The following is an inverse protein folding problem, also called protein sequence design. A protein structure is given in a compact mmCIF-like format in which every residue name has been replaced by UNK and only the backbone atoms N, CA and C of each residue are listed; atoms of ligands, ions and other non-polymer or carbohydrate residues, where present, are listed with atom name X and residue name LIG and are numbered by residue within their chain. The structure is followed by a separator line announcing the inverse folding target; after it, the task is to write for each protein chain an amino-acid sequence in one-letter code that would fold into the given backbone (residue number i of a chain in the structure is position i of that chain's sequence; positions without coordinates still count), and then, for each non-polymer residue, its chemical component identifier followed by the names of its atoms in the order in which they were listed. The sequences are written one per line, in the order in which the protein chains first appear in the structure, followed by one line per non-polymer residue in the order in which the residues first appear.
data_IF_441315522218
#
_entry.id   IF_441315522218
#
_cell.length_a   1.000
_cell.length_b   1.000
_cell.length_c   1.000
_cell.angle_alpha   90.00
_cell.angle_beta   90.00
_cell.angle_gamma   90.00
#
_symmetry.space_group_name_H-M   'P 1'
#
loop_
_entity.id
_entity.type
_entity.pdbx_description
1 polymer ?
#
# COMPACT_ATOMS: atom_id res chain seq x y z
N UNK A 1 8.37 -6.84 -24.78
CA UNK A 1 6.81 -6.88 -24.71
C UNK A 1 6.50 -7.95 -24.16
N UNK A 2 6.71 -9.01 -25.21
CA UNK A 2 5.47 -10.07 -25.25
C UNK A 2 6.17 -10.83 -24.51
N UNK A 3 7.20 -11.44 -24.13
CA UNK A 3 7.71 -12.47 -22.62
C UNK A 3 7.61 -11.98 -21.19
N UNK A 4 7.13 -10.43 -21.36
CA UNK A 4 6.71 -10.23 -19.97
C UNK A 4 5.58 -9.78 -19.83
N UNK A 5 4.57 -9.43 -21.02
CA UNK A 5 2.94 -9.98 -20.81
C UNK A 5 3.09 -11.29 -20.71
N UNK A 6 3.42 -12.06 -20.94
CA UNK A 6 3.21 -13.82 -20.72
C UNK A 6 3.45 -13.69 -19.16
N UNK A 7 4.46 -13.23 -18.73
CA UNK A 7 5.08 -13.73 -17.11
C UNK A 7 3.69 -13.28 -16.73
N UNK A 8 3.33 -11.68 -16.94
CA UNK A 8 2.54 -10.94 -16.14
C UNK A 8 1.03 -11.86 -15.95
N UNK A 9 0.82 -12.53 -17.14
CA UNK A 9 -0.40 -13.17 -17.21
C UNK A 9 -0.51 -14.80 -16.34
N UNK A 10 0.72 -15.36 -16.45
CA UNK A 10 1.34 -16.20 -15.56
C UNK A 10 0.80 -15.89 -14.01
N UNK A 11 1.21 -14.75 -13.29
CA UNK A 11 0.89 -14.61 -12.41
C UNK A 11 -0.48 -14.29 -12.13
N UNK A 12 -1.34 -14.18 -12.74
CA UNK A 12 -2.82 -14.00 -12.88
C UNK A 12 -2.98 -15.00 -12.60
N UNK A 13 -2.80 -15.95 -13.30
CA UNK A 13 -3.35 -17.52 -13.56
C UNK A 13 -3.31 -18.03 -12.47
N UNK A 14 -1.48 -17.65 -11.90
CA UNK A 14 -1.09 -18.46 -10.69
C UNK A 14 -2.06 -17.65 -9.03
N UNK A 15 -2.19 -16.65 -9.40
CA UNK A 15 -2.91 -16.09 -8.14
C UNK A 15 -4.34 -16.06 -8.30
N UNK A 16 -5.22 -16.71 -9.01
CA UNK A 16 -6.09 -16.80 -8.95
C UNK A 16 -6.45 -18.70 -8.89
N UNK A 17 -5.76 -19.66 -9.50
CA UNK A 17 -5.80 -21.03 -8.86
C UNK A 17 -4.90 -20.46 -7.59
N UNK A 18 -4.64 -20.30 -7.10
CA UNK A 18 -3.98 -20.12 -5.50
C UNK A 18 -5.20 -19.86 -4.76
N UNK A 19 -5.83 -18.45 -5.51
CA UNK A 19 -7.22 -18.23 -4.58
C UNK A 19 -8.46 -19.51 -4.40
N UNK A 20 -8.94 -20.11 -5.37
CA UNK A 20 -9.34 -21.63 -5.74
C UNK A 20 -8.96 -22.63 -4.44
N UNK A 21 -8.18 -22.89 -4.37
CA UNK A 21 -6.83 -23.38 -3.57
C UNK A 21 -7.24 -23.42 -2.13
N UNK A 22 -6.86 -22.12 -1.57
CA UNK A 22 -6.84 -21.31 -0.31
C UNK A 22 -8.11 -21.39 0.44
N UNK A 23 -9.27 -21.10 -0.59
CA UNK A 23 -10.45 -21.24 -0.46
C UNK A 23 -11.02 -23.00 -0.49
N UNK A 24 -10.21 -24.26 0.08
CA UNK A 24 -10.36 -25.29 -0.55
C UNK A 24 -11.73 -25.58 -0.96
N UNK A 25 -11.78 -24.63 -2.13
CA UNK A 25 -12.97 -24.12 -3.55
C UNK A 25 -12.46 -26.22 -4.95
N UNK A 26 -13.45 -27.01 -4.93
CA UNK A 26 -12.75 -27.60 -5.68
C UNK A 26 -12.18 -27.69 -7.39
N UNK A 27 -11.08 -27.75 -8.04
CA UNK A 27 -10.69 -27.35 -8.49
C UNK A 27 -11.36 -27.26 -10.00
N UNK A 28 -12.65 -27.92 -10.39
CA UNK A 28 -13.23 -27.51 -11.56
C UNK A 28 -13.94 -25.86 -11.60
N UNK A 29 -14.21 -25.63 -10.84
CA UNK A 29 -14.23 -23.72 -10.25
C UNK A 29 -12.70 -22.95 -11.14
N UNK A 30 -11.94 -23.55 -10.97
CA UNK A 30 -11.08 -22.56 -11.74
C UNK A 30 -10.82 -22.23 -13.26
N UNK A 31 -11.07 -23.24 -13.90
CA UNK A 31 -11.75 -22.51 -15.16
C UNK A 31 -13.03 -21.82 -15.32
N UNK A 32 -13.56 -21.28 -14.69
CA UNK A 32 -14.70 -20.30 -14.53
C UNK A 32 -13.95 -19.46 -14.08
N UNK A 33 -13.17 -19.08 -13.19
CA UNK A 33 -12.37 -17.94 -12.40
C UNK A 33 -11.67 -17.61 -13.68
N UNK A 34 -10.79 -18.45 -14.39
CA UNK A 34 -10.17 -18.14 -15.46
C UNK A 34 -10.83 -17.76 -16.32
N UNK A 35 -12.00 -17.77 -17.20
CA UNK A 35 -12.86 -17.30 -18.13
C UNK A 35 -13.72 -15.81 -17.39
N UNK A 36 -13.69 -15.64 -16.43
CA UNK A 36 -14.29 -14.62 -15.94
C UNK A 36 -12.82 -13.78 -16.26
N UNK A 37 -11.69 -13.87 -15.92
CA UNK A 37 -10.71 -13.04 -15.96
C UNK A 37 -10.44 -12.81 -17.64
N UNK A 38 -11.00 -14.38 -18.11
CA UNK A 38 -10.52 -13.61 -19.78
C UNK A 38 -11.86 -12.67 -20.48
N UNK A 39 -12.95 -12.84 -19.78
CA UNK A 39 -13.79 -12.02 -20.10
C UNK A 39 -13.24 -10.61 -20.08
N UNK A 40 -13.04 -10.26 -18.72
CA UNK A 40 -12.39 -8.71 -18.23
C UNK A 40 -11.25 -8.31 -19.54
N UNK A 41 -10.42 -9.06 -19.56
CA UNK A 41 -9.28 -8.57 -20.63
C UNK A 41 -10.10 -8.80 -22.15
N UNK A 42 -11.10 -9.18 -22.77
CA UNK A 42 -11.48 -9.32 -24.08
C UNK A 42 -12.73 -7.79 -23.73
N UNK A 43 -13.32 -7.80 -22.69
CA UNK A 43 -14.42 -6.60 -22.55
C UNK A 43 -13.13 -4.87 -22.69
N UNK A 44 -12.28 -4.85 -21.75
CA UNK A 44 -11.46 -3.91 -22.00
C UNK A 44 -10.75 -4.05 -23.17
N UNK A 45 -9.87 -4.82 -23.84
CA UNK A 45 -9.62 -5.21 -25.19
C UNK A 45 -10.46 -4.36 -26.10
N UNK A 46 -11.61 -4.93 -26.14
CA UNK A 46 -12.24 -3.98 -27.23
C UNK A 46 -13.16 -2.74 -27.27
N UNK A 47 -13.45 -2.57 -25.91
CA UNK A 47 -13.42 -1.19 -25.17
C UNK A 47 -12.57 0.12 -25.64
N UNK A 48 -11.65 -0.68 -24.92
CA UNK A 48 -10.42 0.59 -25.58
C UNK A 48 -10.22 0.80 -27.38
N UNK A 49 -9.80 2.21 -27.22
CA UNK A 49 -9.67 2.48 -28.55
C UNK A 49 -8.55 3.21 -28.90
N UNK A 50 -7.37 3.44 -28.00
CA UNK A 50 -6.07 4.02 -28.10
C UNK A 50 -5.29 2.91 -28.42
N UNK A 51 -3.92 3.25 -28.93
CA UNK A 51 -2.67 2.25 -29.28
C UNK A 51 -2.93 1.12 -28.48
N UNK A 52 -2.56 1.63 -26.70
CA UNK A 52 -2.18 0.79 -25.40
C UNK A 52 -3.13 -0.38 -25.11
N UNK A 53 -3.94 -0.68 -25.87
CA UNK A 53 -5.18 -1.64 -25.49
C UNK A 53 -4.67 -2.64 -25.11
N UNK A 54 -3.53 -3.07 -25.31
CA UNK A 54 -2.89 -4.56 -24.37
C UNK A 54 -2.78 -4.52 -22.78
N UNK A 55 -1.90 -3.32 -22.73
CA UNK A 55 -1.80 -2.65 -21.58
C UNK A 55 -2.38 -2.43 -20.26
N UNK A 56 -3.58 -1.86 -21.37
CA UNK A 56 -4.65 -1.48 -20.30
C UNK A 56 -5.51 -2.81 -19.85
N UNK A 57 -5.47 -3.52 -20.97
CA UNK A 57 -6.50 -4.77 -20.50
C UNK A 57 -5.45 -5.40 -19.32
N UNK A 58 -4.27 -6.01 -19.34
CA UNK A 58 -3.64 -6.53 -18.50
C UNK A 58 -3.38 -6.20 -17.18
N UNK A 59 -3.67 -4.46 -17.24
CA UNK A 59 -3.62 -3.94 -15.58
C UNK A 59 -5.07 -3.64 -15.09
N UNK A 60 -5.86 -4.09 -15.94
CA UNK A 60 -7.23 -4.64 -15.48
C UNK A 60 -7.51 -5.64 -14.97
N UNK A 61 -6.70 -6.29 -15.71
CA UNK A 61 -7.04 -7.80 -15.02
C UNK A 61 -6.44 -8.39 -14.17
N UNK A 62 -5.25 -7.60 -13.77
CA UNK A 62 -4.67 -8.03 -12.56
C UNK A 62 -4.92 -7.01 -11.10
N UNK A 63 -5.28 -5.54 -11.34
CA UNK A 63 -6.42 -5.24 -10.71
C UNK A 63 -7.53 -6.10 -10.08
N UNK A 64 -8.14 -6.52 -10.99
CA UNK A 64 -9.10 -7.32 -10.53
C UNK A 64 -9.00 -8.38 -9.81
N UNK A 65 -7.51 -9.70 -10.27
CA UNK A 65 -6.99 -10.19 -9.70
C UNK A 65 -6.57 -9.85 -8.06
N UNK A 66 -5.85 -8.57 -7.96
CA UNK A 66 -5.83 -8.30 -6.88
C UNK A 66 -6.62 -7.77 -5.95
N UNK A 67 -7.85 -7.71 -6.23
CA UNK A 67 -9.39 -7.30 -5.16
C UNK A 67 -9.63 -8.67 -5.23
N UNK A 68 -9.34 -9.74 -6.35
CA UNK A 68 -10.09 -10.85 -5.57
C UNK A 68 -9.43 -11.59 -4.79
N UNK A 69 -8.26 -11.75 -4.44
CA UNK A 69 -6.94 -12.02 -3.85
C UNK A 69 -7.23 -11.10 -2.26
N UNK A 70 -7.95 -9.71 -2.30
CA UNK A 70 -8.23 -8.66 -1.34
C UNK A 70 -9.18 -9.52 -0.42
N UNK A 71 -10.38 -9.41 -1.74
CA UNK A 71 -11.47 -10.09 -0.65
C UNK A 71 -11.31 -11.34 0.12
N UNK A 72 -10.41 -12.03 -0.42
CA UNK A 72 -10.38 -13.36 -0.33
C UNK A 72 -9.68 -13.71 1.36
N UNK A 73 -8.93 -12.68 1.39
CA UNK A 73 -8.17 -12.32 2.71
C UNK A 73 -9.25 -11.36 3.72
N UNK A 74 -10.21 -10.85 3.01
CA UNK A 74 -10.93 -9.60 4.22
C UNK A 74 -11.66 -10.71 5.15
N UNK A 75 -12.76 -11.69 4.83
CA UNK A 75 -13.08 -12.55 5.35
C UNK A 75 -12.51 -13.49 6.72
N UNK A 76 -11.02 -13.95 6.71
CA UNK A 76 -10.41 -14.57 7.46
C UNK A 76 -9.90 -13.34 8.82
N UNK A 77 -9.51 -12.09 7.93
CA UNK A 77 -9.11 -10.92 8.97
C UNK A 77 -9.86 -10.83 9.67
N UNK A 78 -11.70 -10.58 9.05
CA UNK A 78 -12.78 -9.83 9.88
C UNK A 78 -13.07 -11.09 10.97
N UNK A 79 -13.35 -12.41 10.57
CA UNK A 79 -12.95 -13.42 11.98
C UNK A 79 -11.81 -12.87 12.79
N UNK A 80 -10.58 -12.58 12.75
CA UNK A 80 -9.96 -12.45 13.82
C UNK A 80 -10.01 -11.31 14.54
N UNK A 81 -10.67 -10.19 14.34
CA UNK A 81 -11.06 -8.61 14.79
C UNK A 81 -12.27 -9.42 15.43
N UNK A 82 -13.50 -10.09 14.77
CA UNK A 82 -14.92 -10.14 15.58
C UNK A 82 -14.39 -11.30 17.17
N UNK A 83 -14.13 -11.94 16.26
CA UNK A 83 -13.90 -13.49 17.19
C UNK A 83 -12.60 -13.95 18.00
N UNK A 84 -11.32 -13.17 17.61
CA UNK A 84 -10.05 -13.51 18.40
C UNK A 84 -9.78 -14.21 17.45
N UNK A 85 -9.86 -15.43 16.97
CA UNK A 85 -9.25 -16.23 15.98
C UNK A 85 -9.94 -16.53 14.68
N UNK A 86 -9.15 -16.61 13.43
CA UNK A 86 -9.59 -17.08 12.26
C UNK A 86 -9.49 -18.61 11.78
N UNK A 87 -9.30 -19.31 13.09
CA UNK A 87 -9.32 -20.74 13.16
C UNK A 87 -7.85 -21.60 12.13
N UNK A 88 -8.11 -22.16 11.36
CA UNK A 88 -7.08 -22.87 10.45
C UNK A 88 -6.74 -22.15 9.13
N UNK A 89 -6.86 -20.56 8.59
CA UNK A 89 -6.69 -19.85 7.57
C UNK A 89 -4.68 -19.76 7.66
N UNK A 90 -4.64 -20.04 8.96
CA UNK A 90 -2.80 -19.36 9.13
C UNK A 90 -2.01 -20.10 7.94
N UNK A 91 -2.18 -21.29 7.83
CA UNK A 91 -1.39 -22.30 6.86
C UNK A 91 -1.59 -21.82 5.17
N UNK A 92 -2.63 -21.08 5.10
CA UNK A 92 -3.46 -20.58 3.89
C UNK A 92 -2.70 -19.56 3.02
N UNK A 93 -2.37 -18.36 4.15
CA UNK A 93 -1.86 -16.92 4.07
C UNK A 93 -0.37 -16.98 2.77
N UNK A 94 0.53 -17.44 3.39
CA UNK A 94 1.95 -17.66 2.92
C UNK A 94 1.66 -17.31 1.41
N UNK A 95 1.04 -18.00 0.57
CA UNK A 95 0.95 -18.02 -1.05
C UNK A 95 0.06 -17.10 -1.41
N UNK A 96 -0.70 -16.59 -0.76
CA UNK A 96 -2.12 -15.50 -1.26
C UNK A 96 -1.08 -14.19 -1.12
N UNK A 97 -0.35 -13.99 -0.02
CA UNK A 97 0.07 -12.95 0.06
C UNK A 97 1.39 -12.79 -0.84
N UNK A 98 2.29 -13.92 -0.85
CA UNK A 98 3.32 -13.79 -1.88
C UNK A 98 2.47 -13.32 -3.28
N UNK A 99 1.43 -13.86 -3.77
CA UNK A 99 0.93 -13.26 -4.99
C UNK A 99 0.33 -11.91 -5.13
N UNK A 100 -0.18 -11.81 -3.93
CA UNK A 100 -0.72 -10.02 -3.68
C UNK A 100 0.66 -9.00 -3.86
N UNK A 101 1.75 -9.50 -3.18
CA UNK A 101 3.16 -8.61 -3.20
C UNK A 101 3.53 -8.72 -4.99
N UNK A 102 3.62 -9.83 -5.76
CA UNK A 102 3.73 -10.25 -6.95
C UNK A 102 3.20 -9.64 -8.39
N UNK A 103 1.40 -9.34 -8.00
CA UNK A 103 0.88 -8.96 -8.36
C UNK A 103 1.09 -7.10 -8.99
N UNK A 104 1.75 -6.63 -6.82
CA UNK A 104 1.74 -5.25 -7.32
C UNK A 104 3.06 -4.91 -7.88
N UNK A 105 3.90 -5.53 -7.86
CA UNK A 105 5.13 -5.36 -8.55
C UNK A 105 5.63 -5.48 -9.78
N UNK A 106 4.54 -6.36 -10.24
CA UNK A 106 4.18 -6.35 -11.79
C UNK A 106 3.21 -5.65 -12.01
N UNK A 107 2.55 -4.96 -11.31
CA UNK A 107 1.71 -3.76 -11.73
C UNK A 107 2.31 -2.40 -11.71
N UNK A 108 4.12 -2.25 -10.50
CA UNK A 108 4.39 -0.97 -11.00
C UNK A 108 5.55 -1.33 -12.33
N UNK A 109 5.61 -2.41 -12.46
CA UNK A 109 6.10 -2.53 -13.50
C UNK A 109 5.47 -2.05 -15.05
N UNK A 110 4.51 -2.82 -15.35
CA UNK A 110 3.62 -2.10 -15.97
C UNK A 110 3.17 -0.79 -16.18
N UNK A 111 3.29 -0.25 -14.78
CA UNK A 111 3.05 1.29 -14.99
C UNK A 111 4.32 2.18 -15.73
N UNK A 112 5.80 1.35 -15.57
CA UNK A 112 6.87 1.60 -15.90
C UNK A 112 6.99 1.42 -17.42
N UNK A 113 6.26 0.48 -18.04
CA UNK A 113 6.15 0.41 -19.67
C UNK A 113 4.89 1.44 -19.73
N UNK A 114 4.46 2.23 -19.83
CA UNK A 114 3.47 3.24 -20.13
C UNK A 114 4.32 4.38 -20.18
N UNK A 115 5.69 4.35 -19.44
CA UNK A 115 5.93 5.80 -19.11
C UNK A 115 7.16 5.94 -20.79
N UNK A 116 6.92 5.05 -21.33
CA UNK A 116 7.89 4.56 -22.74
C UNK A 116 7.43 5.39 -23.95
N UNK A 117 5.53 4.82 -23.66
CA UNK A 117 5.01 5.73 -24.61
C UNK A 117 4.55 7.57 -25.03
N UNK A 118 4.90 8.11 -23.68
CA UNK A 118 4.72 9.60 -23.66
C UNK A 118 5.99 10.25 -24.10
N UNK A 119 5.40 11.67 -23.89
CA UNK A 119 6.68 13.05 -24.13
C UNK A 119 7.62 12.74 -22.83
N UNK A 120 8.43 13.64 -23.22
CA UNK A 120 9.82 13.64 -22.12
C UNK A 120 9.10 13.97 -20.82
N UNK A 121 8.75 15.28 -20.45
CA UNK A 121 8.50 15.56 -19.49
C UNK A 121 6.84 14.87 -18.63
N UNK A 122 6.32 14.50 -19.61
CA UNK A 122 5.15 13.36 -19.07
C UNK A 122 5.71 12.16 -17.99
N UNK A 123 6.75 11.50 -19.23
CA UNK A 123 7.64 10.40 -18.69
C UNK A 123 8.21 10.41 -17.27
N UNK A 124 8.90 11.64 -17.09
CA UNK A 124 9.53 11.80 -15.90
C UNK A 124 8.27 12.34 -14.91
N UNK A 125 7.36 13.11 -15.32
CA UNK A 125 6.72 13.62 -14.36
C UNK A 125 5.62 12.35 -13.63
N UNK A 126 5.87 11.31 -14.67
CA UNK A 126 4.95 10.07 -13.84
C UNK A 126 5.95 9.08 -13.26
N UNK A 127 7.16 9.01 -13.41
CA UNK A 127 8.57 8.12 -12.64
C UNK A 127 8.03 8.95 -10.89
N UNK A 128 7.92 10.48 -11.24
CA UNK A 128 8.21 10.88 -10.06
C UNK A 128 6.30 10.87 -9.14
N UNK A 129 5.44 10.85 -10.33
CA UNK A 129 3.96 10.78 -9.24
C UNK A 129 3.46 9.65 -8.08
N UNK A 130 4.59 8.43 -8.87
CA UNK A 130 4.99 6.90 -7.43
C UNK A 130 3.52 5.84 -8.24
N UNK A 131 3.65 4.76 -7.31
CA UNK A 131 2.48 4.22 -7.58
C UNK A 131 1.37 4.82 -7.92
N UNK A 132 0.37 3.74 -8.84
CA UNK A 132 -0.96 4.11 -8.64
C UNK A 132 -1.54 4.12 -7.02
N UNK A 133 -2.76 5.20 -6.32
CA UNK A 133 -3.02 4.62 -5.35
C UNK A 133 -4.39 3.56 -5.13
N UNK A 134 -4.47 3.36 -6.03
CA UNK A 134 -5.66 2.24 -5.67
C UNK A 134 -5.14 1.08 -5.30
N UNK A 135 -3.72 0.48 -6.64
CA UNK A 135 -3.29 -0.70 -6.38
C UNK A 135 -2.72 -0.56 -5.30
N UNK A 136 -2.24 0.06 -4.76
CA UNK A 136 -1.46 0.44 -3.38
C UNK A 136 -2.17 0.50 -2.68
N UNK A 137 -3.78 0.79 -2.35
CA UNK A 137 -4.22 1.00 -1.14
C UNK A 137 -5.14 -1.31 -1.15
N UNK A 138 -5.29 -1.38 -2.41
CA UNK A 138 -6.07 -2.99 -2.28
C UNK A 138 -4.34 -3.93 -2.03
N UNK A 139 -3.65 -3.59 -1.80
CA UNK A 139 -1.89 -3.98 -1.53
C UNK A 139 -2.18 -3.90 -0.16
N UNK A 140 -2.19 -2.82 0.40
CA UNK A 140 -2.27 -2.37 1.82
C UNK A 140 -2.94 -3.38 2.39
N UNK A 141 -4.57 -3.43 2.19
CA UNK A 141 -5.18 -4.37 2.64
C UNK A 141 -4.93 -5.79 2.62
N UNK A 142 -4.64 -6.20 1.36
CA UNK A 142 -4.15 -7.70 1.85
C UNK A 142 -2.99 -7.79 3.17
N UNK A 143 -1.69 -6.67 2.79
CA UNK A 143 -0.87 -6.67 4.17
C UNK A 143 -1.29 -6.06 5.24
N UNK A 144 -2.38 -5.13 5.81
CA UNK A 144 -3.01 -5.45 6.62
C UNK A 144 -3.97 -6.78 7.59
N UNK A 145 -4.86 -7.27 6.16
CA UNK A 145 -5.04 -8.77 6.49
C UNK A 145 -4.03 -9.37 7.08
N UNK A 146 -2.92 -9.36 6.13
CA UNK A 146 -1.71 -11.13 6.72
C UNK A 146 -1.14 -10.49 8.02
N UNK A 147 -1.39 -9.08 8.09
CA UNK A 147 -0.59 -8.63 9.71
C UNK A 147 -1.17 -9.35 10.61
N UNK A 148 -2.55 -8.60 10.43
CA UNK A 148 -3.57 -9.33 11.48
C UNK A 148 -3.74 -10.59 11.70
N UNK A 149 -3.74 -11.63 11.01
CA UNK A 149 -3.65 -13.32 10.86
C UNK A 149 -1.78 -13.35 11.65
N UNK A 150 -1.08 -12.91 10.99
CA UNK A 150 0.46 -13.12 11.29
C UNK A 150 0.38 -12.86 13.02
N UNK A 151 -0.01 -11.60 13.34
CA UNK A 151 -0.25 -11.29 15.00
C UNK A 151 -0.99 -12.24 15.76
N UNK A 152 -2.18 -13.01 15.34
CA UNK A 152 -3.11 -14.06 15.76
C UNK A 152 -2.57 -15.28 16.40
N UNK A 153 -1.16 -15.54 15.01
CA UNK A 153 -0.84 -16.86 14.88
C UNK A 153 0.67 -16.88 15.70
N UNK A 154 1.15 -15.52 15.97
CA UNK A 154 2.22 -15.60 16.93
C UNK A 154 1.70 -15.24 18.44
N UNK A 155 0.90 -14.73 18.36
CA UNK A 155 0.07 -14.60 20.10
C UNK A 155 0.08 -16.04 20.62
N UNK A 156 -0.47 -16.77 19.22
CA UNK A 156 -0.83 -18.00 20.46
C UNK A 156 0.20 -18.94 19.79
N UNK A 157 1.53 -18.68 19.23
CA UNK A 157 2.61 -19.62 19.44
C UNK A 157 4.20 -19.25 20.04
N UNK A 158 3.45 -17.92 20.77
CA UNK A 158 5.06 -17.54 21.11
C UNK A 158 4.34 -16.71 22.13
N UNK A 159 4.68 -16.23 23.15
CA UNK A 159 4.03 -15.93 24.48
C UNK A 159 4.65 -14.74 24.78
N UNK A 160 5.85 -14.55 23.91
CA UNK A 160 6.57 -12.93 23.96
C UNK A 160 5.43 -11.57 23.34
N UNK A 161 4.83 -12.33 22.44
CA UNK A 161 3.62 -12.00 21.86
C UNK A 161 2.74 -11.86 21.67
N UNK A 162 2.26 -12.47 23.10
CA UNK A 162 0.65 -12.42 23.39
C UNK A 162 0.14 -10.75 23.59
N UNK A 163 1.08 -10.68 24.64
CA UNK A 163 0.79 -8.92 24.81
C UNK A 163 0.52 -7.86 23.53
N UNK A 164 1.54 -8.28 22.47
CA UNK A 164 1.28 -7.09 21.53
C UNK A 164 -0.14 -7.68 20.61
N UNK A 165 -0.08 -9.24 20.74
CA UNK A 165 -1.27 -9.85 19.82
C UNK A 165 -2.53 -8.96 20.19
N UNK A 166 -2.91 -9.09 21.46
CA UNK A 166 -4.01 -8.63 22.75
C UNK A 166 -4.03 -7.23 21.51
N UNK A 167 -2.75 -6.52 21.71
CA UNK A 167 -3.22 -4.55 21.58
C UNK A 167 -3.59 -4.47 20.03
N UNK A 168 -3.59 -5.61 19.28
CA UNK A 168 -3.94 -5.04 17.80
C UNK A 168 -5.19 -5.88 17.76
N UNK A 169 -5.60 -7.01 18.51
CA UNK A 169 -6.77 -7.63 17.81
C UNK A 169 -8.06 -8.04 18.84
N UNK A 170 -7.77 -6.95 19.67
CA UNK A 170 -9.16 -7.23 20.64
C UNK A 170 -9.02 -5.62 21.48
N UNK A 171 -8.48 -4.78 20.70
CA UNK A 171 -8.69 -3.04 21.31
C UNK A 171 -9.86 -2.39 20.11
N UNK A 172 -10.78 -3.42 19.42
CA UNK A 172 -11.52 -2.76 18.44
C UNK A 172 -10.49 -2.21 17.37
N UNK A 173 -11.54 -1.78 16.42
CA UNK A 173 -11.33 -1.36 14.58
C UNK A 173 -10.35 -0.69 14.39
N UNK A 174 -9.77 0.13 15.82
CA UNK A 174 -9.15 1.70 15.40
C UNK A 174 -7.30 1.21 15.12
N UNK A 175 -6.93 -0.20 15.33
CA UNK A 175 -6.07 -0.42 14.85
C UNK A 175 -5.55 -1.21 13.92
N UNK A 176 -6.45 -1.99 13.60
CA UNK A 176 -6.53 -2.01 12.24
C UNK A 176 -6.81 -1.24 11.12
N UNK A 177 -7.69 -0.31 11.43
CA UNK A 177 -7.49 0.61 10.24
C UNK A 177 -6.17 1.63 10.23
N UNK A 178 -5.43 1.65 11.33
CA UNK A 178 -4.23 2.40 11.36
C UNK A 178 -3.10 1.34 10.93
N UNK A 179 -3.43 0.20 10.89
CA UNK A 179 -2.33 -1.05 10.33
C UNK A 179 -2.51 -0.71 9.00
N UNK A 180 -3.42 -0.36 8.63
CA UNK A 180 -3.95 -0.47 6.91
C UNK A 180 -3.47 0.60 6.11
N UNK A 181 -4.03 2.04 7.08
CA UNK A 181 -3.05 3.22 6.60
C UNK A 181 -2.16 2.84 6.71
N UNK A 182 -0.72 2.52 7.63
CA UNK A 182 0.50 2.45 7.61
C UNK A 182 1.04 1.86 6.41
N UNK A 183 0.61 0.62 6.10
CA UNK A 183 0.74 0.00 5.05
C UNK A 183 0.44 0.29 3.51
N UNK A 184 -1.00 1.07 3.45
CA UNK A 184 -0.93 2.09 2.41
C UNK A 184 0.41 3.13 2.15
N UNK A 185 0.17 4.00 3.33
CA UNK A 185 1.53 4.91 3.00
C UNK A 185 3.09 4.47 2.75
N UNK A 186 3.18 3.34 3.54
CA UNK A 186 4.38 2.58 3.30
C UNK A 186 4.78 1.87 1.93
N UNK A 187 3.82 1.39 1.26
CA UNK A 187 4.20 1.03 -0.18
C UNK A 187 3.68 2.06 -0.95
N UNK A 188 3.26 3.23 -0.91
CA UNK A 188 3.18 4.87 -1.67
C UNK A 188 4.49 5.11 -1.55
N UNK A 189 4.98 4.84 -0.50
CA UNK A 189 6.98 5.96 -0.42
C UNK A 189 7.86 4.91 -0.51
N UNK A 190 7.73 3.35 -0.48
CA UNK A 190 8.77 2.25 -1.06
C UNK A 190 8.24 3.07 -2.26
N UNK A 191 7.39 2.43 -3.04
CA UNK A 191 7.57 2.85 -4.64
C UNK A 191 8.14 3.88 -5.08
N UNK A 192 7.68 5.28 -4.34
CA UNK A 192 8.83 6.56 -4.85
C UNK A 192 10.24 6.38 -4.34
N UNK A 193 10.66 5.87 -3.41
CA UNK A 193 11.98 5.35 -3.01
C UNK A 193 12.60 4.58 -4.15
N UNK A 194 12.10 3.12 -4.47
CA UNK A 194 12.50 3.27 -5.51
C UNK A 194 12.27 3.28 -6.97
N UNK A 195 11.66 4.50 -7.67
CA UNK A 195 11.20 5.67 -8.29
C UNK A 195 12.81 6.02 -8.45
N UNK A 196 13.00 6.74 -6.99
CA UNK A 196 14.15 8.21 -7.00
C UNK A 196 15.26 6.90 -7.28
N UNK A 197 15.57 6.15 -6.77
CA UNK A 197 16.34 5.19 -7.01
C UNK A 197 17.01 4.75 -8.01
N UNK A 198 15.67 4.25 -9.02
CA UNK A 198 15.79 3.91 -10.41
C UNK A 198 16.00 5.33 -10.97
N UNK A 199 15.70 6.44 -10.89
CA UNK A 199 16.31 7.19 -11.75
C UNK A 199 17.19 7.83 -11.72
N UNK A 200 17.45 8.35 -10.36
CA UNK A 200 19.32 8.66 -10.18
C UNK A 200 20.10 7.45 -10.72
N UNK A 201 20.18 6.47 -10.27
CA UNK A 201 20.97 5.70 -10.93
C UNK A 201 21.42 5.57 -12.75
N UNK A 202 19.98 5.87 -13.25
CA UNK A 202 19.66 5.58 -14.69
C UNK A 202 19.95 6.99 -15.46
N UNK A 203 20.23 8.30 -14.77
CA UNK A 203 20.29 9.53 -15.18
C UNK A 203 21.75 9.49 -16.05
N UNK A 204 23.09 8.52 -15.79
CA UNK A 204 23.85 8.74 -16.29
C UNK A 204 24.17 7.59 -17.36
N UNK A 205 23.11 6.68 -17.43
CA UNK A 205 23.03 5.36 -18.39
C UNK A 205 22.56 5.64 -19.78
N UNK A 206 23.33 5.43 -21.29
CA UNK A 206 23.22 5.50 -22.40
C UNK A 206 22.79 4.25 -23.17
N UNK A 207 22.54 3.24 -21.66
CA UNK A 207 22.56 2.11 -22.43
C UNK A 207 21.13 1.56 -23.27
N UNK A 208 21.18 0.75 -24.15
CA UNK A 208 19.68 -0.07 -24.60
C UNK A 208 18.93 -0.64 -23.89
N UNK A 209 17.68 -0.50 -23.84
CA UNK A 209 16.34 -0.73 -23.10
C UNK A 209 16.61 -2.25 -22.88
N UNK A 210 16.67 -2.70 -21.51
CA UNK A 210 16.54 -3.99 -21.14
C UNK A 210 15.14 -4.61 -20.83
N UNK A 211 14.64 -5.51 -20.23
CA UNK A 211 13.32 -6.29 -19.79
C UNK A 211 13.36 -5.84 -18.33
N UNK A 212 14.31 -5.36 -17.50
CA UNK A 212 14.44 -4.95 -16.11
C UNK A 212 14.15 -3.34 -16.20
N UNK A 213 14.44 -2.50 -17.56
CA UNK A 213 15.06 -0.89 -17.61
C UNK A 213 14.12 -0.43 -18.33
N UNK A 214 12.58 -0.63 -18.70
CA UNK A 214 11.64 -0.65 -19.65
C UNK A 214 12.27 0.92 -20.50
N UNK A 215 12.34 2.01 -19.24
CA UNK A 215 12.07 3.71 -19.58
C UNK A 215 13.65 4.34 -19.33
N UNK A 216 14.31 4.83 -20.44
CA UNK A 216 15.28 4.89 -20.92
C UNK A 216 15.87 6.19 -20.30
N UNK A 217 15.60 6.58 -18.91
CA UNK A 217 15.87 8.04 -18.37
C UNK A 217 16.92 8.62 -18.76
N UNK A 218 18.31 8.55 -19.09
CA UNK A 218 19.35 9.19 -20.01
C UNK A 218 18.33 9.80 -20.93
N UNK A 219 18.17 9.31 -21.86
CA UNK A 219 17.59 9.47 -23.31
C UNK A 219 16.45 10.84 -22.76
N UNK A 220 16.05 10.45 -22.57
CA UNK A 220 14.68 11.33 -21.48
C UNK A 220 14.65 12.38 -20.71
N UNK A 221 15.76 12.55 -20.34
CA UNK A 221 16.70 13.52 -19.74
C UNK A 221 17.22 14.90 -20.99
N UNK A 222 17.66 13.85 -21.85
CA UNK A 222 18.33 14.74 -23.14
C UNK A 222 17.46 15.27 -23.58
N UNK A 223 16.22 14.78 -24.25
CA UNK A 223 14.98 15.05 -25.17
C UNK A 223 14.30 16.21 -23.97
N UNK A 224 14.68 16.49 -22.59
CA UNK A 224 13.63 17.49 -21.76
C UNK A 224 14.86 18.80 -22.12
N UNK A 225 15.88 18.82 -22.09
CA UNK A 225 16.83 19.57 -22.31
C UNK A 225 17.06 20.37 -23.87
N UNK A 226 16.53 19.41 -24.51
CA UNK A 226 16.29 19.26 -25.90
C UNK A 226 15.81 21.44 -26.53
N UNK A 227 14.53 21.04 -25.91
CA UNK A 227 13.78 22.31 -26.06
C UNK A 227 13.92 23.13 -24.66
N UNK A 228 15.09 24.38 -25.30
CA UNK A 228 15.77 25.57 -24.35
C UNK A 228 14.22 26.31 -23.73
N UNK A 229 13.84 27.11 -24.93
CA UNK A 229 13.25 28.11 -24.71
C UNK A 229 11.73 27.13 -23.44
N UNK A 230 11.82 25.97 -23.32
CA UNK A 230 9.97 25.62 -22.64
C UNK A 230 11.07 24.96 -21.38
N UNK A 231 12.24 24.77 -20.98
CA UNK A 231 12.77 24.03 -20.15
C UNK A 231 12.50 24.85 -18.54
N UNK A 232 12.49 26.13 -18.94
CA UNK A 232 12.01 26.53 -17.26
C UNK A 232 10.29 26.42 -16.63
N UNK A 233 9.89 26.20 -17.66
CA UNK A 233 7.93 25.77 -17.47
C UNK A 233 7.94 24.06 -17.36
N UNK A 234 9.00 23.22 -18.35
CA UNK A 234 8.90 21.73 -17.99
C UNK A 234 9.21 21.65 -16.31
N UNK A 235 10.60 22.15 -16.06
CA UNK A 235 10.81 22.13 -14.71
C UNK A 235 10.10 22.48 -13.56
N UNK A 236 9.24 23.39 -13.72
CA UNK A 236 8.27 24.30 -12.78
C UNK A 236 7.34 23.17 -12.67
N UNK A 237 6.84 22.31 -14.20
CA UNK A 237 6.11 21.76 -14.23
C UNK A 237 6.16 19.69 -12.79
N UNK A 238 7.61 19.87 -13.26
CA UNK A 238 8.32 18.91 -12.28
C UNK A 238 7.74 18.99 -11.13
N UNK A 239 8.53 19.76 -10.52
CA UNK A 239 8.63 20.47 -9.11
C UNK A 239 6.83 20.12 -8.50
N UNK A 240 6.47 20.91 -9.27
CA UNK A 240 4.64 21.13 -9.18
C UNK A 240 4.10 19.38 -8.73
N UNK A 241 4.23 18.43 -9.88
CA UNK A 241 3.95 17.13 -9.68
C UNK A 241 4.67 16.68 -8.33
N UNK A 242 5.72 16.70 -8.32
CA UNK A 242 7.00 16.14 -7.08
C UNK A 242 5.82 16.35 -5.82
N UNK A 243 5.47 18.34 -5.38
CA UNK A 243 4.69 18.42 -4.62
C UNK A 243 3.18 17.48 -3.95
N UNK A 244 2.49 17.38 -5.69
CA UNK A 244 1.35 16.79 -5.60
C UNK A 244 1.64 15.63 -5.33
N UNK A 245 2.39 14.81 -5.37
CA UNK A 245 2.60 13.47 -5.44
C UNK A 245 2.69 13.22 -4.23
N UNK A 246 3.07 14.09 -2.61
CA UNK A 246 3.17 13.63 -1.67
C UNK A 246 1.86 14.21 -0.76
N UNK A 247 1.12 14.85 -1.53
CA UNK A 247 0.02 14.96 -0.78
C UNK A 247 -0.52 13.53 0.23
N UNK A 248 -0.67 12.68 -0.92
CA UNK A 248 -1.13 11.50 -0.01
C UNK A 248 -0.73 10.67 1.29
N UNK A 249 0.61 10.41 0.50
CA UNK A 249 1.90 10.57 2.04
C UNK A 249 1.35 10.94 3.18
N UNK A 250 1.11 12.84 3.27
CA UNK A 250 1.03 13.20 4.47
C UNK A 250 -0.19 13.29 4.83
N UNK A 251 -1.62 12.95 4.15
CA UNK A 251 -2.48 12.89 4.58
C UNK A 251 -2.53 11.56 5.88
N UNK A 252 -2.20 10.32 4.94
CA UNK A 252 -1.57 9.54 5.71
C UNK A 252 -1.41 9.46 6.96
N UNK A 253 -0.15 10.33 6.81
CA UNK A 253 0.45 10.76 8.62
C UNK A 253 0.20 11.51 9.30
N UNK A 254 -1.17 12.31 8.62
CA UNK A 254 -1.47 13.43 9.65
C UNK A 254 -2.78 12.60 10.16
N UNK A 255 -3.61 11.39 9.40
CA UNK A 255 -4.72 10.83 9.70
C UNK A 255 -4.34 9.60 10.75
N UNK A 256 -3.45 9.46 10.50
CA UNK A 256 -3.18 8.13 11.93
C UNK A 256 -3.09 8.50 13.37
N UNK A 257 -2.07 9.41 13.91
CA UNK A 257 -2.33 10.39 14.80
C UNK A 257 -3.55 10.98 15.55
N UNK A 258 -4.49 11.46 14.08
CA UNK A 258 -5.55 11.90 14.41
C UNK A 258 -6.64 10.58 14.95
N UNK A 259 -6.10 9.36 14.27
CA UNK A 259 -7.14 8.22 15.05
C UNK A 259 -6.72 7.46 16.66
N UNK A 260 -5.73 8.16 16.18
CA UNK A 260 -5.31 7.43 17.93
C UNK A 260 -5.56 8.67 19.07
N UNK A 261 -5.69 9.62 18.49
CA UNK A 261 -6.88 10.41 19.42
C UNK A 261 -8.15 10.08 19.96
N UNK A 262 -8.91 9.74 18.16
CA UNK A 262 -9.89 9.11 18.75
C UNK A 262 -10.06 8.34 19.44
N UNK A 263 -9.39 7.35 19.16
CA UNK A 263 -9.54 6.39 20.61
C UNK A 263 -8.83 7.02 22.21
N UNK A 264 -8.46 7.63 22.15
CA UNK A 264 -8.31 8.03 23.45
C UNK A 264 -9.94 8.72 23.78
N UNK A 265 -10.31 9.61 22.91
CA UNK A 265 -11.62 10.01 23.20
C UNK A 265 -12.81 9.00 23.47
N UNK A 266 -12.84 7.61 22.92
CA UNK A 266 -13.79 7.05 23.34
C UNK A 266 -13.81 6.46 24.22
N UNK A 267 -12.24 6.16 24.56
CA UNK A 267 -11.66 5.13 25.60
C UNK A 267 -12.19 5.94 27.12
N UNK A 268 -11.73 6.93 27.09
CA UNK A 268 -11.93 8.32 28.38
C UNK A 268 -13.53 8.11 28.34
N UNK A 269 -14.37 8.87 27.08
CA UNK A 269 -15.90 8.86 27.36
C UNK A 269 -16.30 7.34 28.31
N UNK A 270 -16.20 6.71 27.67
CA UNK A 270 -16.67 5.01 28.02
C UNK A 270 -16.27 5.04 29.74
N UNK A 271 -15.39 5.00 29.95
CA UNK A 271 -14.23 5.10 31.62
C UNK A 271 -15.55 6.01 32.54
N UNK A 272 -15.77 6.73 31.57
CA UNK A 272 -16.66 7.83 32.71
C UNK A 272 -17.63 7.54 32.89
N UNK A 273 -18.37 7.20 31.43
CA UNK A 273 -19.28 6.51 31.94
C UNK A 273 -19.66 5.58 32.99
N UNK A 274 -18.77 4.34 32.86
CA UNK A 274 -18.38 3.70 33.77
C UNK A 274 -18.51 3.99 35.30
N UNK A 275 -17.77 4.45 35.46
CA UNK A 275 -17.08 5.05 36.42
C UNK A 275 -18.70 6.36 37.17
N UNK A 276 -19.80 6.71 36.56
CA UNK A 276 -20.65 7.53 36.69
C UNK A 276 -21.62 6.27 37.37
N UNK A 277 -21.87 5.29 36.86
CA UNK A 277 -22.68 3.78 36.98
C UNK A 277 -22.30 3.25 38.07
N UNK A 278 -21.27 3.51 38.63
CA UNK A 278 -20.51 2.93 39.75
C UNK A 278 -21.52 3.72 40.97
N UNK A 279 -21.71 5.09 41.44
CA UNK A 279 -22.37 5.98 41.79
C UNK A 279 -24.02 5.59 41.67
N UNK A 280 -24.68 4.84 41.06
CA UNK A 280 -25.56 4.63 40.92
C UNK A 280 -26.11 2.81 41.75
N UNK A 281 -25.06 1.90 42.02
CA UNK A 281 -25.40 0.60 42.68
C UNK A 281 -24.97 0.89 44.14
N UNK A 282 -26.37 0.40 44.77
CA UNK A 282 -25.73 -0.09 46.16
C UNK A 282 -25.02 -1.43 46.18
N UNK A 283 -23.76 -1.29 46.34
CA UNK A 283 -23.26 -2.60 46.59
C UNK A 283 -21.99 -2.35 47.35
N UNK A 284 -21.37 -3.91 47.95
CA UNK A 284 -20.58 -3.99 49.33
C UNK A 284 -18.92 -3.49 48.33
N UNK A 285 -18.20 -3.98 49.84
CA UNK A 285 -16.69 -3.62 49.36
C UNK A 285 -15.98 -4.58 48.41
N UNK A 286 -16.77 -5.68 48.14
CA UNK A 286 -15.90 -6.51 47.14
C UNK A 286 -16.55 -6.17 45.65
N UNK A 287 -17.41 -5.90 45.68
CA UNK A 287 -18.40 -5.69 44.23
C UNK A 287 -17.62 -4.32 43.92
N UNK A 288 -17.75 -3.51 44.76
CA UNK A 288 -17.16 -2.00 44.26
C UNK A 288 -15.51 -2.24 43.26
N UNK A 289 -14.55 -3.03 44.09
CA UNK A 289 -13.52 -3.33 43.52
C UNK A 289 -13.29 -3.85 41.88
N UNK A 290 -14.30 -4.91 41.53
CA UNK A 290 -14.57 -5.54 40.38
C UNK A 290 -14.68 -4.20 39.46
N UNK A 291 -16.14 -3.96 39.95
CA UNK A 291 -16.91 -2.94 38.95
C UNK A 291 -16.11 -1.14 38.15
N UNK A 292 -14.97 -1.41 39.72
CA UNK A 292 -14.02 0.25 39.50
C UNK A 292 -13.36 -0.35 38.42
N UNK A 293 -12.69 -1.83 38.43
CA UNK A 293 -11.76 -2.60 37.47
C UNK A 293 -12.57 -2.34 35.88
N UNK A 294 -13.26 -2.87 35.96
CA UNK A 294 -14.39 -2.84 34.75
C UNK A 294 -14.32 -1.49 34.18
N UNK A 295 -14.91 -0.32 34.88
CA UNK A 295 -14.87 0.81 34.16
C UNK A 295 -13.64 1.69 34.20
N UNK A 296 -12.50 1.38 34.50
CA UNK A 296 -10.97 1.42 34.13
C UNK A 296 -10.37 1.10 32.89
N UNK A 297 -10.90 0.23 33.06
CA UNK A 297 -10.43 -0.79 31.29
C UNK A 297 -10.67 -0.38 30.44
N UNK A 298 -11.20 0.22 29.72
CA UNK A 298 -11.27 1.23 28.73
C UNK A 298 -10.27 2.10 28.51
N UNK A 299 -9.70 2.71 29.38
CA UNK A 299 -9.03 3.64 29.49
C UNK A 299 -7.86 2.83 29.25
N UNK A 300 -7.27 1.89 29.46
CA UNK A 300 -6.09 1.10 29.03
C UNK A 300 -6.06 0.84 27.50
N UNK A 301 -6.88 0.63 27.31
CA UNK A 301 -7.58 0.09 26.08
C UNK A 301 -7.42 1.72 24.71
N UNK A 302 -7.65 2.64 25.11
CA UNK A 302 -7.60 3.83 24.58
C UNK A 302 -6.22 4.08 24.79
N UNK A 303 -5.00 3.85 25.63
CA UNK A 303 -3.96 4.23 25.84
C UNK A 303 -2.84 3.10 24.62
N UNK A 304 -3.35 2.31 24.78
CA UNK A 304 -2.89 1.27 23.55
C UNK A 304 -2.95 1.08 22.25
N UNK A 305 -4.29 1.85 21.83
CA UNK A 305 -4.72 2.20 20.49
C UNK A 305 -3.99 3.45 20.11
N UNK A 306 -3.79 4.29 21.15
CA UNK A 306 -3.19 5.94 20.76
C UNK A 306 -1.24 5.22 20.71
N UNK A 307 -0.77 4.63 21.44
CA UNK A 307 0.52 4.30 21.55
C UNK A 307 0.81 3.70 19.83
N UNK A 308 0.19 2.61 19.65
CA UNK A 308 0.04 1.81 18.16
C UNK A 308 0.10 2.94 16.86
N UNK A 309 -0.90 3.83 17.07
CA UNK A 309 -1.11 4.82 16.21
C UNK A 309 0.11 5.95 16.30
N UNK A 310 0.68 5.87 17.19
CA UNK A 310 1.99 7.29 17.45
C UNK A 310 3.20 6.60 16.97
N UNK A 311 3.30 5.05 17.52
CA UNK A 311 4.82 4.37 17.33
C UNK A 311 4.60 4.36 15.70
N UNK A 312 3.49 3.58 15.20
CA UNK A 312 3.29 3.55 13.72
C UNK A 312 3.84 4.71 12.98
N UNK A 313 2.37 5.82 13.28
CA UNK A 313 2.99 7.07 12.57
C UNK A 313 4.12 7.66 12.60
N UNK A 314 4.94 7.80 13.48
CA UNK A 314 6.48 7.71 13.97
C UNK A 314 7.13 7.38 12.57
N UNK A 315 7.29 6.03 12.48
CA UNK A 315 8.09 5.29 11.71
C UNK A 315 7.84 5.51 10.32
N UNK A 316 6.17 5.58 9.96
CA UNK A 316 6.29 6.62 8.83
C UNK A 316 6.34 7.60 8.32
N UNK A 317 6.19 8.52 9.12
CA UNK A 317 7.01 10.15 9.24
C UNK A 317 8.42 10.44 8.91
N UNK A 318 9.15 9.19 9.69
CA UNK A 318 10.20 8.82 9.02
C UNK A 318 11.02 8.46 7.90
N UNK A 319 9.87 7.63 7.47
CA UNK A 319 10.09 7.07 6.23
C UNK A 319 10.11 8.40 4.96
N UNK A 320 8.95 8.48 5.58
CA UNK A 320 8.17 10.06 4.06
C UNK A 320 9.26 10.99 4.00
N UNK A 321 10.41 11.05 5.07
CA UNK A 321 10.93 12.63 5.30
C UNK A 321 12.54 12.13 4.27
N UNK A 322 12.57 10.75 4.90
CA UNK A 322 13.60 10.25 3.74
C UNK A 322 13.65 10.11 2.33
N UNK A 323 12.78 9.43 2.14
CA UNK A 323 11.95 9.46 0.65
C UNK A 323 11.56 10.81 0.15
N UNK A 324 11.26 12.16 0.56
CA UNK A 324 10.86 13.12 -0.05
C UNK A 324 12.05 13.70 0.13
N UNK A 325 12.82 13.96 0.70
CA UNK A 325 14.89 14.34 0.96
C UNK A 325 15.14 13.94 -0.35
N UNK A 326 15.37 12.36 -0.95
CA UNK A 326 16.05 11.39 -1.86
C UNK A 326 15.20 12.15 -3.19
N UNK A 327 14.27 12.20 -3.38
CA UNK A 327 13.73 12.72 -4.57
C UNK A 327 14.02 14.12 -4.83
N UNK A 328 13.75 15.25 -3.49
CA UNK A 328 14.18 16.48 -3.90
C UNK A 328 16.03 16.84 -4.41
N UNK A 329 16.57 15.80 -3.50
CA UNK A 329 18.37 15.66 -4.72
C UNK A 329 18.26 15.20 -5.80
N UNK A 330 17.84 14.29 -5.89
CA UNK A 330 17.74 13.92 -7.79
C UNK A 330 16.73 14.84 -8.36
N UNK A 331 15.75 15.18 -8.44
CA UNK A 331 15.02 16.61 -9.32
C UNK A 331 16.20 18.00 -8.85
N UNK A 332 16.47 18.81 -7.81
CA UNK A 332 18.06 19.37 -7.66
C UNK A 332 19.08 18.94 -8.86
N UNK A 333 19.26 17.67 -8.64
CA UNK A 333 20.29 17.38 -9.45
C UNK A 333 20.07 17.40 -11.00
N UNK A 334 18.81 16.60 -11.54
CA UNK A 334 18.40 17.12 -12.66
C UNK A 334 18.15 18.31 -13.41
N UNK A 335 17.77 19.30 -12.66
CA UNK A 335 17.56 20.84 -13.00
C UNK A 335 18.86 21.28 -12.96
N UNK A 336 19.94 21.08 -12.21
CA UNK A 336 21.50 21.38 -11.84
C UNK A 336 21.80 21.20 -13.47
N UNK A 337 21.86 19.63 -14.04
CA UNK A 337 22.60 19.15 -14.85
C UNK A 337 21.93 19.75 -16.07
N UNK A 338 20.55 20.40 -16.70
CA UNK A 338 19.54 20.69 -17.52
C UNK A 338 20.53 22.05 -17.70
N UNK A 339 20.67 22.56 -16.38
CA UNK A 339 21.44 24.48 -16.30
C UNK A 339 22.42 24.67 -16.98
N UNK A 340 23.61 23.39 -16.44
CA UNK A 340 24.85 23.79 -16.79
C UNK A 340 25.45 22.81 -18.38
N UNK A 341 24.23 22.36 -18.74
CA UNK A 341 24.01 21.98 -19.93
C UNK A 341 23.63 23.32 -20.86
N UNK A 342 23.25 24.63 -20.45
CA UNK A 342 22.97 25.63 -20.84
C UNK A 342 23.73 26.80 -21.03
N UNK A 343 24.91 26.57 -20.11
CA UNK A 343 25.79 27.47 -20.68
C UNK A 343 27.08 27.56 -21.49
N UNK A 344 27.11 28.64 -22.18
CA UNK A 344 27.90 28.30 -23.42
C UNK A 344 29.26 28.36 -22.72
N UNK A 345 29.96 27.32 -23.19
CA UNK A 345 31.57 26.86 -23.41
C UNK A 345 32.68 28.04 -23.83
#
# INVERSE_FOLDING_TARGET
MRIAAGLYLGVIVLALLNLVLSFGLPLWIAPLALAGMAGILAAVWLLSTTENRALKALRAGGLTTLVAVAVGFAVPAWEVISTGSSGSWTGRITPLLVMAVALYGAGLWLDAMRATSEDATATIARILSGPNLLMSFVTAGVLCASFLLAMEWLGENLEIFEGLARRFLTRGIIPPITVLLFFWGLLILLGKWFNAVYFGASMDEEGQPSAWRPVQVGRTVRELGANRELLGERLEYLWKRHEESFLMPRYINYVIPVLGFIGTVLGISLAADGITGLFAIEAGLTSLSTELGAAISPLGIAFDTTLIALSLGAVLFLVLTLVQRREERTLTGLERRLREADSPS
#
